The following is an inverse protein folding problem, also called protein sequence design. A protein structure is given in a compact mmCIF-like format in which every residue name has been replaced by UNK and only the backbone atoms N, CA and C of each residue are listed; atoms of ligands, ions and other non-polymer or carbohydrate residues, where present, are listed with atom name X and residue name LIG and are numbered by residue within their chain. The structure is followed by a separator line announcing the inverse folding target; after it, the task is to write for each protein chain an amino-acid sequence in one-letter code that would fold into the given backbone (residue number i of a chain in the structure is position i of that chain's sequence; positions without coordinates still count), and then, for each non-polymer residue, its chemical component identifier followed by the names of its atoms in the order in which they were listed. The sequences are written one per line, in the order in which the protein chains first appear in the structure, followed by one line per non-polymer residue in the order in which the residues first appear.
data_IF_648680914647
#
_entry.id   IF_648680914647
#
_cell.length_a   1.000
_cell.length_b   1.000
_cell.length_c   1.000
_cell.angle_alpha   90.00
_cell.angle_beta   90.00
_cell.angle_gamma   90.00
#
_symmetry.space_group_name_H-M   'P 1'
#
loop_
_entity.id
_entity.type
_entity.pdbx_description
1 polymer ?
#
# COMPACT_ATOMS: atom_id res chain seq x y z
N UNK A 1 -16.28 1.61 4.01
CA UNK A 1 -15.44 1.02 2.78
C UNK A 1 -14.59 0.71 4.11
N UNK A 2 -14.34 -0.82 4.31
CA UNK A 2 -12.90 -1.79 4.96
C UNK A 2 -11.88 -1.50 4.04
N UNK A 3 -10.54 -0.83 4.64
CA UNK A 3 -9.41 -0.39 4.01
C UNK A 3 -8.61 0.79 4.38
N UNK A 4 -7.53 0.92 3.72
CA UNK A 4 -6.96 2.32 4.25
C UNK A 4 -6.52 2.93 3.09
N UNK A 5 -6.26 4.20 3.03
CA UNK A 5 -5.31 4.99 2.25
C UNK A 5 -4.71 5.64 2.53
N UNK A 6 -3.68 6.44 1.86
CA UNK A 6 -2.83 8.11 2.49
C UNK A 6 -3.81 8.99 1.45
N UNK A 7 -4.32 10.25 2.20
CA UNK A 7 -5.38 10.98 1.69
C UNK A 7 -4.18 11.77 1.55
N UNK A 8 -3.08 12.25 2.22
CA UNK A 8 -2.33 13.27 2.13
C UNK A 8 -0.58 13.17 1.87
N UNK A 9 0.35 13.15 1.43
CA UNK A 9 1.95 13.06 1.78
C UNK A 9 2.35 14.12 0.86
N UNK A 10 3.74 14.59 1.43
CA UNK A 10 4.44 16.29 1.05
C UNK A 10 5.56 15.24 0.19
N UNK A 11 5.42 14.33 -0.76
CA UNK A 11 6.04 13.99 -2.05
C UNK A 11 6.08 14.39 -3.27
N UNK A 12 6.85 14.08 -4.16
CA UNK A 12 6.66 15.02 -5.75
C UNK A 12 5.54 13.94 -6.44
N UNK A 13 5.98 12.95 -6.74
CA UNK A 13 5.12 12.01 -6.95
C UNK A 13 3.52 11.38 -6.70
N UNK A 14 3.08 11.66 -5.59
CA UNK A 14 1.94 11.41 -4.91
C UNK A 14 1.51 10.11 -5.35
N UNK A 15 2.98 9.12 -5.83
CA UNK A 15 2.69 7.51 -6.01
C UNK A 15 1.31 6.64 -4.79
N UNK A 16 2.38 6.87 -3.35
CA UNK A 16 1.11 6.42 -2.52
C UNK A 16 -0.13 6.99 -2.34
N UNK A 17 -0.94 8.02 -3.11
CA UNK A 17 -2.32 8.42 -2.63
C UNK A 17 -2.54 8.11 -4.08
N UNK A 18 -1.95 8.26 -4.92
CA UNK A 18 -2.64 7.56 -6.53
C UNK A 18 -3.06 5.98 -6.16
N UNK A 19 -2.65 5.10 -5.36
CA UNK A 19 -2.76 3.96 -5.34
C UNK A 19 -4.24 3.75 -4.64
N UNK A 20 -4.71 4.95 -3.92
CA UNK A 20 -6.31 4.73 -3.83
C UNK A 20 -6.14 3.82 -2.56
N UNK A 21 -7.30 3.18 -2.41
CA UNK A 21 -7.66 2.40 -1.01
C UNK A 21 -7.06 0.77 -1.02
N UNK A 22 -6.31 0.19 -0.02
CA UNK A 22 -5.99 -0.66 -0.03
C UNK A 22 -6.74 -1.28 0.93
N UNK A 23 -7.11 -3.20 0.60
CA UNK A 23 -7.99 -3.90 1.46
C UNK A 23 -7.50 -5.13 1.50
N UNK A 24 -7.12 -5.87 0.85
CA UNK A 24 -6.22 -6.99 0.92
C UNK A 24 -5.46 -7.16 1.43
N UNK A 25 -4.96 -8.44 2.53
CA UNK A 25 -4.29 -8.95 3.25
C UNK A 25 -2.90 -8.97 2.29
N UNK A 26 -1.61 -8.28 2.59
CA UNK A 26 -0.85 -8.25 1.79
C UNK A 26 -0.50 -6.99 0.89
N UNK A 27 -1.56 -7.01 0.61
CA UNK A 27 -1.59 -5.04 0.15
C UNK A 27 -0.61 -3.84 0.76
N UNK A 28 -0.01 -3.28 0.34
CA UNK A 28 0.98 -2.10 0.58
C UNK A 28 0.58 -1.00 -0.29
N UNK A 29 0.81 0.34 0.25
CA UNK A 29 0.93 1.21 -0.34
C UNK A 29 2.58 2.32 0.40
N UNK A 30 3.45 2.90 -0.39
CA UNK A 30 4.65 3.46 -0.30
C UNK A 30 4.52 4.73 -0.63
N UNK A 31 5.50 5.60 0.23
CA UNK A 31 6.18 6.98 0.01
C UNK A 31 7.50 6.60 0.32
N UNK A 32 8.07 6.38 -0.91
CA UNK A 32 9.26 5.97 -0.48
C UNK A 32 10.37 7.75 -0.29
N UNK A 33 9.98 8.80 -0.72
CA UNK A 33 10.45 9.54 -0.14
C UNK A 33 10.73 10.10 1.58
N UNK A 34 9.31 9.64 1.84
CA UNK A 34 8.87 10.58 3.31
C UNK A 34 9.23 8.77 4.60
N UNK A 35 9.59 7.63 3.96
CA UNK A 35 10.31 6.71 4.33
C UNK A 35 8.51 6.61 4.83
N UNK A 36 7.75 6.08 4.60
CA UNK A 36 6.27 5.56 5.31
C UNK A 36 6.00 4.57 4.32
N UNK A 37 5.63 3.56 4.94
CA UNK A 37 4.49 2.30 4.50
C UNK A 37 3.31 1.78 5.36
N UNK A 38 2.58 1.26 4.21
CA UNK A 38 1.40 1.33 4.73
C UNK A 38 1.13 -0.18 4.39
N UNK A 39 0.59 -1.37 5.04
CA UNK A 39 0.68 -2.91 4.96
C UNK A 39 -0.93 -3.03 5.10
N UNK A 40 -1.58 -3.73 5.05
CA UNK A 40 -2.71 -5.13 5.32
C UNK A 40 -1.91 -5.74 5.57
N UNK A 41 -2.32 -5.97 7.07
CA UNK A 41 -1.78 -7.62 7.87
C UNK A 41 -2.72 -8.16 7.58
N UNK A 42 -2.54 -9.51 8.28
CA UNK A 42 -3.15 -11.12 7.75
C UNK A 42 -2.67 -11.78 6.47
N UNK A 43 -2.95 -12.98 6.38
CA UNK A 43 -2.56 -14.06 5.11
C UNK A 43 -2.90 -13.41 4.36
N UNK A 44 -1.47 -12.96 3.00
CA UNK A 44 -1.42 -12.82 1.96
C UNK A 44 -1.63 -14.02 1.31
N UNK A 45 -2.26 -13.74 0.25
CA UNK A 45 -2.42 -15.19 -0.85
C UNK A 45 -1.30 -15.10 -1.53
N UNK A 46 -1.10 -16.27 -2.08
CA UNK A 46 0.34 -16.87 -2.27
C UNK A 46 0.35 -16.45 -3.80
N UNK A 47 0.97 -14.97 -3.87
CA UNK A 47 0.65 -14.36 -5.21
C UNK A 47 1.38 -14.82 -6.41
N UNK A 48 2.60 -15.37 -6.33
CA UNK A 48 3.02 -16.43 -7.08
C UNK A 48 4.36 -17.82 -6.25
N UNK A 49 4.47 -19.18 -7.21
CA UNK A 49 5.33 -20.00 -6.56
C UNK A 49 5.67 -20.10 -7.61
N UNK A 50 7.33 -20.18 -8.04
CA UNK A 50 8.50 -19.82 -9.16
C UNK A 50 9.03 -21.86 -8.47
N UNK A 51 8.73 -22.48 -9.48
CA UNK A 51 9.19 -23.58 -9.77
C UNK A 51 10.60 -23.54 -10.25
#
# INVERSE_FOLDING_TARGET
PKGARVLSAPCVHKICMRRGWIQRAGDVAACVPNGLVLRIAGAAPIDAMIH
#
